data_IF_098211176997
#
_entry.id   IF_098211176997
#
_cell.length_a   1.000
_cell.length_b   1.000
_cell.length_c   1.000
_cell.angle_alpha   90.00
_cell.angle_beta   90.00
_cell.angle_gamma   90.00
#
_symmetry.space_group_name_H-M   'P 1'
#
loop_
_entity.id
_entity.type
_entity.pdbx_description
1 polymer ?
#
# COMPACT_ATOMS: atom_id res chain seq x y z
N UNK A 1 -21.25 14.74 10.06
CA UNK A 1 -21.74 13.87 8.68
C UNK A 1 -20.37 12.57 8.93
N UNK A 2 -20.92 11.55 8.39
CA UNK A 2 -20.02 10.11 8.65
C UNK A 2 -19.36 9.97 7.49
N UNK A 3 -18.00 9.74 7.83
CA UNK A 3 -17.05 9.67 7.02
C UNK A 3 -17.10 8.62 6.18
N UNK A 4 -16.75 8.35 4.80
CA UNK A 4 -16.36 7.01 3.97
C UNK A 4 -15.24 6.30 4.81
N UNK A 5 -15.32 4.93 4.40
CA UNK A 5 -14.59 3.95 4.99
C UNK A 5 -13.17 4.06 4.14
N UNK A 6 -13.56 4.63 2.88
CA UNK A 6 -12.60 4.54 2.05
C UNK A 6 -11.39 5.69 2.21
N UNK A 7 -12.14 6.78 2.87
CA UNK A 7 -11.49 8.27 3.55
C UNK A 7 -10.86 7.52 4.99
N UNK A 8 -11.64 6.84 5.85
CA UNK A 8 -10.89 6.32 7.17
C UNK A 8 -9.29 5.30 6.71
N UNK A 9 -9.96 4.65 5.63
CA UNK A 9 -8.92 3.62 5.31
C UNK A 9 -7.37 5.27 4.44
N UNK A 10 -7.62 5.95 3.46
CA UNK A 10 -6.91 6.74 3.33
C UNK A 10 -5.91 7.68 4.30
N UNK A 11 -6.78 7.69 5.23
CA UNK A 11 -5.97 8.38 6.74
C UNK A 11 -5.27 7.47 7.30
N UNK A 12 -5.69 6.53 7.48
CA UNK A 12 -4.58 5.16 7.64
C UNK A 12 -3.92 5.06 7.76
N UNK A 13 -3.70 4.76 6.44
CA UNK A 13 -2.93 4.47 5.13
C UNK A 13 -1.67 5.14 5.14
N UNK A 14 -1.95 6.47 5.01
CA UNK A 14 -1.10 7.67 5.15
C UNK A 14 -0.88 7.87 6.39
N UNK A 15 -1.15 8.05 7.54
CA UNK A 15 -0.64 8.19 9.01
C UNK A 15 0.22 7.06 9.12
N UNK A 16 0.00 5.55 8.83
CA UNK A 16 1.21 4.24 9.01
C UNK A 16 2.40 4.56 7.78
N UNK A 17 2.73 4.83 7.22
CA UNK A 17 3.31 4.92 6.42
C UNK A 17 4.52 6.74 6.70
N UNK A 18 3.72 7.45 7.12
CA UNK A 18 4.61 8.76 7.96
C UNK A 18 5.25 8.18 9.15
N UNK A 19 4.33 7.45 10.05
CA UNK A 19 4.71 6.92 11.38
C UNK A 19 6.18 6.33 11.18
N UNK A 20 6.03 5.23 9.94
CA UNK A 20 7.17 4.09 9.43
C UNK A 20 8.15 4.82 9.02
N UNK A 21 7.90 6.55 8.21
CA UNK A 21 9.09 7.80 7.83
C UNK A 21 9.64 8.29 9.23
N UNK A 22 8.88 8.20 10.12
CA UNK A 22 9.62 9.03 11.48
C UNK A 22 10.58 7.82 12.16
N UNK A 23 10.15 6.75 12.14
CA UNK A 23 11.22 5.54 13.14
C UNK A 23 11.94 5.20 11.58
N UNK A 24 12.20 5.44 10.86
CA UNK A 24 13.11 5.58 9.65
C UNK A 24 14.47 6.66 9.47
N UNK A 25 13.90 7.83 10.29
CA UNK A 25 14.32 8.59 9.73
C UNK A 25 15.01 9.04 11.38
N UNK A 26 14.40 8.51 12.53
CA UNK A 26 15.20 8.48 13.97
C UNK A 26 16.40 7.63 13.80
N UNK A 27 15.97 6.38 13.20
CA UNK A 27 16.75 5.19 13.42
C UNK A 27 18.41 5.06 12.53
N UNK A 28 18.03 5.72 11.41
CA UNK A 28 19.29 6.14 10.25
C UNK A 28 20.20 7.03 11.22
N UNK A 29 20.29 8.13 11.82
CA UNK A 29 21.24 8.69 12.11
C UNK A 29 21.94 7.97 13.56
N UNK A 30 20.88 7.29 14.26
CA UNK A 30 21.44 7.01 15.22
C UNK A 30 22.63 5.46 14.61
N UNK A 31 21.83 4.58 13.83
CA UNK A 31 23.13 3.90 13.31
C UNK A 31 24.20 4.44 12.62
N UNK A 32 24.10 6.00 12.24
CA UNK A 32 25.36 6.45 11.38
C UNK A 32 26.25 6.44 13.09
N UNK A 33 25.62 6.99 13.76
CA UNK A 33 26.48 7.64 15.06
C UNK A 33 26.65 6.09 15.70
N UNK A 34 26.29 5.30 15.77
CA UNK A 34 27.21 3.38 16.41
C UNK A 34 28.34 3.17 15.27
N UNK A 35 27.89 3.71 14.07
CA UNK A 35 29.19 3.35 13.57
C UNK A 35 30.06 4.38 13.20
N UNK A 36 30.23 5.30 13.78
CA UNK A 36 31.10 5.95 13.69
C UNK A 36 32.03 5.65 15.38
N UNK A 37 30.77 5.28 16.33
CA UNK A 37 31.57 5.05 17.64
C UNK A 37 32.46 3.84 17.90
N UNK A 38 32.24 2.65 16.45
CA UNK A 38 32.56 1.47 16.02
C UNK A 38 33.51 1.62 15.77
N UNK A 39 34.27 2.75 14.30
CA UNK A 39 35.18 2.75 13.78
C UNK A 39 35.96 3.47 14.91
N UNK A 40 36.11 3.97 16.08
CA UNK A 40 36.55 4.77 16.67
C UNK A 40 36.87 4.03 18.19
N UNK A 41 36.62 2.43 17.95
CA UNK A 41 36.97 1.45 18.67
C UNK A 41 36.59 1.72 19.99
N UNK A 42 35.31 2.37 20.34
CA UNK A 42 34.34 2.45 21.67
C UNK A 42 33.65 1.35 21.66
N UNK A 43 32.70 0.90 20.82
CA UNK A 43 31.80 -0.44 21.13
C UNK A 43 32.69 -1.35 20.47
N UNK A 44 32.38 -2.66 20.35
CA UNK A 44 32.56 -3.97 19.69
C UNK A 44 31.81 -3.87 18.67
N UNK A 45 30.79 -3.50 18.75
CA UNK A 45 29.32 -4.58 17.98
C UNK A 45 28.38 -3.39 18.08
N UNK A 46 27.43 -3.29 16.62
CA UNK A 46 26.03 -2.56 16.45
C UNK A 46 25.04 -3.70 16.28
N UNK A 47 23.87 -3.25 16.98
CA UNK A 47 22.05 -4.10 16.94
C UNK A 47 22.59 -5.01 15.91
N UNK A 48 21.86 -5.80 15.77
CA UNK A 48 22.24 -6.69 14.92
C UNK A 48 20.54 -6.97 14.15
N UNK A 49 20.16 -6.71 12.58
CA UNK A 49 18.79 -6.85 12.18
C UNK A 49 18.39 -8.12 12.65
N UNK A 50 16.96 -8.05 12.87
CA UNK A 50 16.21 -9.07 13.26
C UNK A 50 16.28 -10.25 11.99
N UNK A 51 15.86 -9.68 11.05
CA UNK A 51 15.37 -10.67 9.58
C UNK A 51 15.84 -10.46 8.55
N UNK A 52 17.19 -9.79 8.45
CA UNK A 52 17.53 -9.35 6.83
C UNK A 52 18.91 -10.47 6.92
N UNK A 53 19.24 -11.29 5.55
CA UNK A 53 19.99 -11.35 4.95
C UNK A 53 20.89 -11.02 3.91
N UNK A 54 21.98 -11.15 3.97
CA UNK A 54 23.15 -11.98 3.99
C UNK A 54 23.03 -11.06 5.66
N UNK A 55 23.31 -12.09 6.74
CA UNK A 55 23.41 -12.18 8.53
C UNK A 55 24.80 -10.97 8.25
N UNK A 56 25.16 -11.00 9.95
CA UNK A 56 25.49 -9.99 10.29
C UNK A 56 27.17 -10.82 10.41
N UNK A 57 28.17 -10.54 9.28
CA UNK A 57 29.30 -10.99 8.66
C UNK A 57 30.06 -10.83 9.91
N UNK A 58 31.17 -11.67 10.85
CA UNK A 58 31.57 -11.72 11.85
C UNK A 58 33.34 -12.04 11.40
N UNK A 59 34.56 -11.93 11.68
CA UNK A 59 35.55 -11.93 11.32
C UNK A 59 36.70 -12.42 12.57
N UNK A 60 37.60 -13.49 12.85
CA UNK A 60 38.03 -13.32 13.66
C UNK A 60 39.37 -12.64 13.48
N UNK A 61 40.02 -11.08 14.21
CA UNK A 61 41.19 -10.45 14.36
C UNK A 61 41.52 -10.61 15.31
N UNK A 62 43.17 -10.22 15.13
CA UNK A 62 44.47 -10.31 16.27
C UNK A 62 44.12 -10.39 17.40
N UNK A 63 43.13 -8.96 17.71
CA UNK A 63 42.43 -8.42 19.33
C UNK A 63 42.01 -9.45 19.47
N UNK A 64 40.86 -10.26 18.75
CA UNK A 64 40.13 -11.37 19.19
C UNK A 64 41.00 -12.38 20.27
N UNK A 65 41.77 -13.01 19.14
CA UNK A 65 43.14 -13.68 19.27
C UNK A 65 43.41 -13.87 20.78
N UNK A 66 43.75 -12.58 21.01
CA UNK A 66 44.80 -11.94 22.13
C UNK A 66 43.74 -11.89 23.31
N UNK A 67 42.16 -11.63 22.82
CA UNK A 67 41.51 -10.98 24.61
C UNK A 67 41.29 -12.71 24.43
N UNK A 68 41.01 -13.69 23.88
CA UNK A 68 40.37 -15.05 23.80
C UNK A 68 41.92 -15.79 24.81
N UNK A 69 42.97 -15.16 24.38
CA UNK A 69 44.60 -15.93 25.41
C UNK A 69 44.24 -15.46 26.99
N UNK A 70 44.26 -13.93 26.89
CA UNK A 70 44.02 -13.66 28.00
C UNK A 70 42.11 -14.09 28.93
N UNK A 71 41.82 -14.86 28.10
CA UNK A 71 40.63 -15.61 29.12
C UNK A 71 41.05 -16.68 28.97
N UNK A 72 42.10 -17.11 28.70
CA UNK A 72 42.01 -18.43 29.10
C UNK A 72 41.58 -20.01 28.57
N UNK A 73 41.69 -19.20 27.05
CA UNK A 73 41.24 -20.31 25.81
C UNK A 73 42.71 -20.87 25.52
N UNK A 74 42.85 -22.34 25.55
CA UNK A 74 43.76 -22.90 25.05
C UNK A 74 44.68 -23.01 24.10
N UNK A 75 45.58 -22.77 24.51
CA UNK A 75 46.81 -22.96 22.78
C UNK A 75 46.68 -22.94 21.93
N UNK A 76 46.28 -24.41 22.12
CA UNK A 76 46.12 -25.96 20.70
C UNK A 76 44.61 -25.12 20.22
N UNK A 77 43.67 -24.76 20.50
CA UNK A 77 42.83 -23.99 20.24
C UNK A 77 43.03 -22.65 19.56
N UNK A 78 43.51 -21.58 20.03
CA UNK A 78 43.99 -20.31 19.39
C UNK A 78 44.66 -20.88 17.78
N UNK A 79 45.53 -21.80 17.66
CA UNK A 79 46.62 -21.87 17.06
C UNK A 79 44.74 -22.14 15.52
N UNK A 80 43.69 -23.33 15.94
CA UNK A 80 43.21 -23.66 15.25
C UNK A 80 42.13 -22.13 14.74
N UNK A 81 41.81 -21.31 15.22
CA UNK A 81 41.08 -20.13 15.42
C UNK A 81 42.17 -19.37 14.68
N UNK A 82 43.50 -19.12 14.30
CA UNK A 82 44.20 -18.42 13.52
C UNK A 82 43.59 -18.97 11.94
N UNK A 83 43.28 -20.24 11.76
CA UNK A 83 43.36 -20.59 10.01
C UNK A 83 42.23 -19.91 9.34
N UNK A 84 40.74 -19.16 10.50
CA UNK A 84 39.96 -18.59 10.10
C UNK A 84 40.24 -17.36 10.43
N UNK A 85 41.20 -16.67 10.57
CA UNK A 85 41.86 -15.59 10.84
C UNK A 85 41.17 -14.79 9.55
N UNK A 86 40.77 -13.34 9.85
CA UNK A 86 40.57 -12.67 8.74
C UNK A 86 39.45 -12.93 7.75
N UNK A 87 38.43 -14.21 8.04
CA UNK A 87 37.65 -15.03 6.87
C UNK A 87 36.65 -13.99 7.05
N UNK A 88 35.84 -13.26 6.61
CA UNK A 88 34.46 -13.16 6.49
C UNK A 88 33.80 -14.11 6.40
N UNK A 89 32.78 -14.90 7.46
CA UNK A 89 31.85 -15.43 7.55
C UNK A 89 30.35 -15.04 8.21
N UNK A 90 28.79 -15.30 7.60
CA UNK A 90 28.04 -14.95 8.05
C UNK A 90 27.24 -15.96 9.08
N UNK A 91 26.53 -15.58 10.06
CA UNK A 91 26.27 -16.05 11.50
C UNK A 91 25.94 -17.32 11.39
N UNK A 92 26.03 -18.04 10.82
CA UNK A 92 25.88 -19.42 10.46
C UNK A 92 27.17 -20.40 10.10
N UNK A 93 27.39 -19.54 9.41
CA UNK A 93 28.88 -20.26 8.63
C UNK A 93 29.89 -19.99 9.83
N UNK A 94 29.65 -18.77 10.74
CA UNK A 94 30.97 -18.43 11.59
C UNK A 94 30.74 -19.35 12.64
N UNK A 95 29.31 -19.75 13.11
CA UNK A 95 28.84 -20.54 14.03
C UNK A 95 29.64 -22.07 14.28
N UNK A 96 29.06 -22.53 13.14
CA UNK A 96 29.44 -24.00 12.77
C UNK A 96 31.40 -24.00 12.37
N UNK A 97 31.63 -23.00 11.98
CA UNK A 97 33.46 -22.94 11.58
C UNK A 97 34.24 -22.54 13.17
N UNK A 98 33.42 -21.80 14.09
CA UNK A 98 34.34 -21.95 15.31
C UNK A 98 34.14 -23.21 16.49
N UNK A 99 32.56 -23.53 16.32
CA UNK A 99 32.36 -24.86 17.26
C UNK A 99 33.28 -25.85 16.56
N UNK A 100 33.49 -26.02 15.48
CA UNK A 100 34.19 -27.17 14.55
C UNK A 100 35.45 -27.02 15.48
N UNK A 101 36.70 -26.29 15.29
CA UNK A 101 37.74 -25.71 16.03
C UNK A 101 37.54 -25.62 17.36
N UNK A 102 37.22 -25.52 18.32
CA UNK A 102 37.16 -25.59 19.81
C UNK A 102 36.04 -26.18 20.58
N UNK A 103 34.99 -26.40 20.24
CA UNK A 103 34.15 -26.91 20.55
C UNK A 103 33.09 -26.27 21.35
N UNK A 104 31.64 -26.59 21.07
CA UNK A 104 30.51 -25.77 21.92
C UNK A 104 30.73 -25.46 22.48
N UNK A 105 31.26 -25.96 24.14
CA UNK A 105 31.47 -25.22 25.20
C UNK A 105 32.02 -24.01 25.27
N UNK A 106 33.29 -24.30 24.64
CA UNK A 106 34.44 -23.12 24.46
C UNK A 106 33.82 -22.06 23.78
N UNK A 107 33.03 -22.27 22.79
CA UNK A 107 32.23 -21.41 22.14
C UNK A 107 31.26 -20.43 22.96
N UNK A 108 30.51 -21.58 24.02
CA UNK A 108 29.63 -20.83 24.42
C UNK A 108 30.07 -19.83 25.81
N UNK A 109 31.25 -20.44 26.32
CA UNK A 109 31.42 -19.57 26.94
C UNK A 109 32.40 -18.48 26.82
N UNK A 110 33.34 -18.45 25.61
CA UNK A 110 33.65 -17.04 24.71
C UNK A 110 33.07 -16.19 23.76
N UNK A 111 31.62 -16.74 23.55
CA UNK A 111 30.81 -16.22 22.60
C UNK A 111 30.84 -14.70 22.48
N UNK A 112 30.79 -14.17 23.16
CA UNK A 112 31.33 -12.25 23.26
C UNK A 112 32.37 -11.87 22.75
N UNK A 113 33.26 -12.44 22.87
CA UNK A 113 34.85 -12.15 22.37
C UNK A 113 34.86 -12.74 20.91
N UNK A 114 34.59 -13.98 20.62
CA UNK A 114 34.53 -14.43 19.79
C UNK A 114 33.52 -13.66 18.18
N UNK A 115 32.37 -12.75 18.48
CA UNK A 115 30.94 -12.37 17.94
C UNK A 115 31.80 -11.13 17.90
N UNK A 116 33.03 -10.49 16.81
CA UNK A 116 33.14 -9.15 16.46
C UNK A 116 32.16 -9.07 15.20
N UNK A 117 31.95 -7.86 14.79
CA UNK A 117 31.62 -7.65 13.16
C UNK A 117 32.53 -7.13 12.96
N UNK A 118 32.65 -7.69 11.21
CA UNK A 118 33.41 -7.50 9.90
C UNK A 118 33.50 -5.95 9.81
N UNK A 119 35.05 -5.23 9.88
CA UNK A 119 34.81 -3.97 9.48
C UNK A 119 34.18 -3.58 7.81
N UNK A 120 34.43 -4.93 6.94
CA UNK A 120 33.63 -4.74 5.77
C UNK A 120 32.34 -4.88 6.10
N UNK A 121 31.52 -5.52 6.42
CA UNK A 121 30.16 -5.36 7.40
C UNK A 121 29.27 -3.89 7.79
N UNK A 122 30.37 -3.57 8.35
CA UNK A 122 30.24 -2.27 9.14
C UNK A 122 30.13 -1.03 7.94
N UNK A 123 31.59 -1.15 6.92
CA UNK A 123 31.36 -0.07 5.57
C UNK A 123 30.07 -0.41 5.10
N UNK A 124 29.59 -1.60 4.71
CA UNK A 124 28.49 -1.92 3.36
C UNK A 124 27.08 -1.35 4.38
N UNK A 125 27.35 -1.40 5.67
CA UNK A 125 25.95 -1.01 6.36
C UNK A 125 26.04 0.70 6.27
N UNK A 126 27.50 1.30 6.30
CA UNK A 126 26.97 2.75 6.33
C UNK A 126 26.92 3.34 4.99
N UNK A 127 27.39 2.38 3.78
CA UNK A 127 27.23 2.54 2.12
C UNK A 127 25.71 2.71 1.92
N UNK A 128 25.21 1.81 2.72
CA UNK A 128 23.33 1.48 2.38
C UNK A 128 23.50 2.91 2.76
N UNK A 129 23.28 3.51 3.95
CA UNK A 129 22.72 4.59 4.89
C UNK A 129 22.75 5.98 3.81
N UNK A 130 23.35 5.78 2.97
CA UNK A 130 23.68 7.14 1.96
C UNK A 130 22.59 7.42 1.22
N UNK A 131 21.88 8.77 0.72
CA UNK A 131 20.91 8.70 0.15
C UNK A 131 19.84 8.19 0.85
N UNK A 132 19.84 7.61 1.64
CA UNK A 132 18.32 7.50 2.28
C UNK A 132 16.88 8.15 2.92
N UNK A 133 17.53 9.51 2.87
CA UNK A 133 16.28 10.48 3.16
C UNK A 133 15.47 10.46 1.70
N UNK A 134 16.53 10.30 0.78
CA UNK A 134 15.92 10.29 -0.86
C UNK A 134 15.26 9.48 -1.90
N UNK A 135 15.80 8.22 -0.72
CA UNK A 135 15.10 6.91 -1.00
C UNK A 135 13.90 6.82 -0.82
N UNK A 136 14.15 7.11 0.66
CA UNK A 136 12.94 7.00 1.33
C UNK A 136 11.13 8.43 1.40
N UNK A 137 12.09 9.13 0.53
CA UNK A 137 10.84 10.49 0.04
C UNK A 137 10.28 10.04 -1.55
N UNK A 138 11.67 8.82 -2.16
CA UNK A 138 10.20 8.34 -3.52
C UNK A 138 9.79 7.43 -3.26
N UNK A 139 9.65 7.00 -2.34
CA UNK A 139 8.74 5.12 -1.78
C UNK A 139 7.26 5.94 -1.49
N UNK A 140 7.56 6.70 -0.06
CA UNK A 140 6.48 8.05 0.43
C UNK A 140 5.49 8.51 -0.97
N UNK A 141 6.37 8.86 -1.35
CA UNK A 141 5.58 9.61 -2.28
C UNK A 141 4.76 8.98 -3.40
N UNK A 142 5.37 7.78 -4.02
CA UNK A 142 4.82 6.65 -4.54
C UNK A 142 4.05 6.22 -3.78
N UNK A 143 3.69 5.86 -2.69
CA UNK A 143 3.02 5.40 -2.02
C UNK A 143 1.75 6.42 -1.66
N UNK A 144 1.86 7.19 -1.03
CA UNK A 144 0.91 8.41 -1.11
C UNK A 144 0.02 8.61 -2.25
N UNK A 145 -0.08 8.53 -3.49
CA UNK A 145 -0.15 8.72 -4.87
C UNK A 145 -1.15 7.41 -4.86
N UNK A 146 -0.37 6.20 -4.88
CA UNK A 146 -1.28 5.14 -4.70
C UNK A 146 -2.58 4.82 -3.41
N UNK A 147 -2.56 5.15 -2.75
CA UNK A 147 -3.45 5.76 -1.57
C UNK A 147 -4.48 6.43 -1.98
N UNK A 148 -4.41 7.40 -2.56
CA UNK A 148 -5.13 8.37 -2.99
C UNK A 148 -5.68 7.64 -4.20
N UNK A 149 -5.08 7.34 -5.46
CA UNK A 149 -5.68 6.22 -6.57
C UNK A 149 -6.90 5.21 -5.79
N UNK A 150 -6.06 4.74 -4.49
CA UNK A 150 -7.27 4.05 -4.13
C UNK A 150 -8.29 3.98 -3.37
N UNK A 151 -8.14 5.23 -2.67
CA UNK A 151 -9.24 6.07 -2.13
C UNK A 151 -10.65 6.31 -3.20
N UNK A 152 -10.35 6.95 -4.16
CA UNK A 152 -11.31 7.69 -4.91
C UNK A 152 -11.81 5.62 -5.67
N UNK A 153 -10.99 5.01 -5.55
CA UNK A 153 -11.46 3.24 -6.25
C UNK A 153 -12.59 3.14 -5.43
N UNK A 154 -12.22 2.96 -4.23
CA UNK A 154 -13.13 2.57 -2.42
C UNK A 154 -14.02 3.34 -2.75
N UNK A 155 -14.04 4.65 -2.55
CA UNK A 155 -14.89 5.82 -2.51
C UNK A 155 -16.36 5.40 -3.63
N UNK A 156 -15.68 5.30 -4.80
CA UNK A 156 -16.80 4.78 -5.71
C UNK A 156 -17.63 3.67 -5.75
N UNK A 157 -16.64 2.71 -5.09
CA UNK A 157 -17.07 1.19 -4.77
C UNK A 157 -18.36 1.41 -3.96
N UNK A 158 -17.91 2.06 -2.39
CA UNK A 158 -19.16 2.54 -1.81
C UNK A 158 -20.33 2.79 -2.24
N UNK A 159 -20.01 4.18 -3.04
CA UNK A 159 -21.47 4.81 -3.51
C UNK A 159 -22.07 4.03 -3.66
N UNK A 160 -21.71 2.81 -5.03
CA UNK A 160 -22.12 1.76 -5.87
C UNK A 160 -22.69 0.80 -4.98
N UNK A 161 -22.16 0.36 -3.78
CA UNK A 161 -22.65 -0.47 -2.52
C UNK A 161 -23.60 -0.13 -1.95
N UNK A 162 -23.87 1.16 -1.98
CA UNK A 162 -25.15 1.26 -1.11
C UNK A 162 -26.72 1.27 -2.13
N UNK A 163 -26.29 1.54 -3.83
CA UNK A 163 -27.42 1.74 -4.51
C UNK A 163 -28.13 -0.22 -4.61
N UNK A 164 -29.15 0.08 -5.54
CA UNK A 164 -30.08 -1.63 -5.51
C UNK A 164 -29.26 -1.86 -6.51
N UNK A 165 -28.93 -2.71 -6.61
CA UNK A 165 -28.53 -3.43 -8.18
C UNK A 165 -28.94 -5.08 -8.49
N UNK A 166 -29.81 -5.05 -9.85
CA UNK A 166 -30.18 -6.78 -10.05
C UNK A 166 -28.92 -7.58 -10.75
N UNK A 167 -28.95 -8.87 -10.78
CA UNK A 167 -28.10 -9.70 -10.94
C UNK A 167 -28.58 -9.86 -12.89
N UNK A 168 -27.86 -8.87 -13.47
CA UNK A 168 -28.44 -8.76 -14.99
C UNK A 168 -27.98 -9.83 -15.62
N UNK A 169 -26.60 -11.02 -15.64
CA UNK A 169 -26.32 -12.29 -15.87
C UNK A 169 -27.66 -13.25 -15.22
N UNK A 170 -27.75 -13.05 -14.42
CA UNK A 170 -29.51 -14.19 -13.65
C UNK A 170 -30.39 -14.13 -14.16
N UNK A 171 -30.51 -12.87 -14.43
CA UNK A 171 -31.68 -12.55 -15.16
C UNK A 171 -31.88 -13.06 -16.55
N UNK A 172 -30.76 -12.54 -17.29
CA UNK A 172 -31.06 -12.42 -18.84
C UNK A 172 -31.12 -14.54 -19.23
N UNK A 173 -30.25 -15.27 -17.72
CA UNK A 173 -30.24 -16.61 -18.18
C UNK A 173 -31.56 -17.57 -17.45
N UNK A 174 -32.65 -16.66 -17.21
CA UNK A 174 -34.38 -17.17 -16.84
C UNK A 174 -35.01 -16.18 -17.73
N UNK A 175 -34.30 -15.48 -18.48
CA UNK A 175 -35.49 -14.49 -19.28
C UNK A 175 -36.61 -15.51 -20.67
N UNK A 176 -35.67 -16.67 -20.80
CA UNK A 176 -36.44 -16.80 -21.95
C UNK A 176 -37.82 -17.27 -22.31
N UNK A 177 -38.34 -18.08 -20.95
CA UNK A 177 -39.45 -18.03 -20.35
C UNK A 177 -40.18 -16.91 -20.52
N UNK A 178 -40.13 -15.76 -20.02
CA UNK A 178 -41.10 -14.41 -20.17
C UNK A 178 -41.41 -14.09 -21.36
N UNK A 179 -40.44 -13.77 -22.45
CA UNK A 179 -40.61 -12.86 -23.57
C UNK A 179 -41.72 -13.75 -24.92
N UNK A 180 -41.34 -15.05 -24.45
CA UNK A 180 -42.78 -16.10 -25.40
C UNK A 180 -44.23 -15.54 -24.40
N UNK A 181 -44.28 -15.05 -23.38
CA UNK A 181 -45.86 -14.86 -22.67
C UNK A 181 -46.52 -14.00 -23.53
N UNK A 182 -48.15 -14.40 -23.36
CA UNK A 182 -49.03 -13.56 -23.57
C UNK A 182 -48.97 -12.00 -22.95
N UNK A 183 -48.62 -11.90 -21.63
CA UNK A 183 -48.55 -10.20 -21.19
C UNK A 183 -47.75 -9.72 -21.80
N UNK A 184 -46.73 -10.22 -22.31
CA UNK A 184 -45.20 -9.84 -23.06
C UNK A 184 -45.57 -9.43 -24.40
N UNK A 185 -46.63 -10.23 -25.39
CA UNK A 185 -46.64 -10.04 -26.78
C UNK A 185 -48.07 -9.17 -26.63
N UNK A 186 -48.70 -8.69 -25.78
CA UNK A 186 -49.97 -7.99 -25.70
C UNK A 186 -49.41 -6.38 -25.53
N UNK A 187 -48.43 -6.41 -24.03
CA UNK A 187 -47.07 -4.63 -24.06
C UNK A 187 -46.77 -4.59 -24.97
N UNK A 188 -46.44 -5.19 -25.94
CA UNK A 188 -45.72 -4.63 -26.77
C UNK A 188 -46.48 -4.25 -28.14
N UNK A 189 -47.82 -4.12 -28.26
CA UNK A 189 -48.30 -3.57 -29.08
C UNK A 189 -48.41 -2.09 -28.68
N UNK A 190 -49.05 -1.63 -30.19
CA UNK A 190 -49.36 0.02 -30.29
C UNK A 190 -50.35 0.71 -29.13
N UNK A 191 -49.55 1.62 -28.05
CA UNK A 191 -50.36 2.01 -27.27
C UNK A 191 -52.08 2.81 -27.40
N UNK A 192 -52.78 1.55 -26.82
CA UNK A 192 -54.42 1.90 -26.94
C UNK A 192 -55.12 2.70 -25.64
N UNK A 193 -55.38 4.04 -25.53
CA UNK A 193 -55.47 4.30 -24.29
C UNK A 193 -56.97 4.00 -23.14
N UNK A 194 -57.51 3.43 -24.25
CA UNK A 194 -58.90 2.49 -24.00
C UNK A 194 -58.87 1.46 -23.47
N UNK A 195 -57.32 0.94 -23.42
CA UNK A 195 -57.18 -0.88 -22.82
C UNK A 195 -56.34 -0.30 -21.48
N UNK A 196 -56.34 0.65 -21.23
CA UNK A 196 -55.19 1.26 -19.82
C UNK A 196 -55.40 -0.46 -18.74
N UNK A 197 -56.71 -0.65 -18.12
CA UNK A 197 -56.71 -1.47 -17.17
C UNK A 197 -56.05 -3.08 -17.59
N UNK A 198 -56.02 -3.04 -18.57
CA UNK A 198 -55.67 -4.34 -19.19
C UNK A 198 -53.97 -4.12 -19.20
N UNK A 199 -53.81 -3.00 -19.76
CA UNK A 199 -51.78 -3.00 -19.88
C UNK A 199 -51.47 -2.87 -18.34
N UNK A 200 -51.88 -1.99 -17.38
CA UNK A 200 -51.89 -2.34 -15.89
C UNK A 200 -52.09 -3.88 -15.65
N UNK A 201 -52.92 -4.24 -16.05
CA UNK A 201 -53.13 -6.44 -15.51
C UNK A 201 -51.98 -6.55 -16.30
N UNK A 202 -51.79 -6.78 -17.34
CA UNK A 202 -50.43 -7.64 -17.72
C UNK A 202 -49.14 -6.82 -17.23
N UNK A 203 -49.08 -5.85 -16.78
CA UNK A 203 -48.07 -5.00 -16.33
C UNK A 203 -47.46 -6.17 -14.80
N UNK A 204 -48.43 -5.75 -14.14
CA UNK A 204 -48.69 -6.72 -12.49
C UNK A 204 -48.28 -8.27 -12.80
N UNK A 205 -48.62 -8.64 -13.88
CA UNK A 205 -48.97 -10.57 -13.70
C UNK A 205 -47.06 -10.25 -14.63
N UNK A 206 -46.24 -9.69 -15.29
CA UNK A 206 -45.33 -9.49 -15.57
C UNK A 206 -44.54 -9.45 -14.93
N UNK A 207 -44.51 -8.53 -13.63
CA UNK A 207 -43.50 -8.11 -13.10
C UNK A 207 -43.39 -9.30 -11.74
N UNK A 208 -44.87 -10.24 -11.42
CA UNK A 208 -45.24 -11.05 -10.49
C UNK A 208 -44.14 -12.21 -11.35
N UNK A 209 -43.89 -12.80 -12.81
CA UNK A 209 -43.12 -13.86 -13.26
C UNK A 209 -41.88 -13.41 -13.51
N UNK A 210 -41.11 -11.95 -12.39
CA UNK A 210 -39.69 -11.45 -12.54
C UNK A 210 -39.54 -10.98 -13.57
N UNK A 211 -40.28 -10.18 -14.35
CA UNK A 211 -39.61 -9.67 -15.28
C UNK A 211 -39.05 -8.34 -14.79
N UNK A 212 -37.88 -7.76 -15.01
CA UNK A 212 -37.63 -6.52 -14.64
C UNK A 212 -37.42 -5.65 -16.11
N UNK A 213 -37.27 -4.09 -15.52
CA UNK A 213 -37.77 -2.87 -16.47
C UNK A 213 -36.43 -2.93 -17.00
N UNK A 214 -36.17 -2.55 -18.67
CA UNK A 214 -34.88 -2.29 -19.09
C UNK A 214 -34.31 -1.32 -18.58
N UNK A 215 -35.17 0.01 -18.02
CA UNK A 215 -34.15 0.95 -17.48
C UNK A 215 -33.14 0.15 -16.29
N UNK A 216 -33.91 -0.52 -15.32
CA UNK A 216 -33.32 -1.27 -14.17
C UNK A 216 -31.84 -2.25 -14.77
N UNK A 217 -32.49 -3.05 -15.57
CA UNK A 217 -31.08 -3.67 -16.35
C UNK A 217 -29.84 -2.96 -16.69
N UNK A 218 -30.51 -2.08 -17.40
CA UNK A 218 -29.57 -1.18 -17.92
C UNK A 218 -28.68 -0.30 -16.98
N UNK A 219 -29.25 0.28 -15.72
CA UNK A 219 -28.95 0.70 -14.70
C UNK A 219 -27.73 -0.08 -13.70
N UNK A 220 -27.93 -1.38 -13.39
CA UNK A 220 -27.13 -2.15 -12.86
C UNK A 220 -26.09 -2.61 -13.87
N UNK A 221 -26.06 -2.72 -15.65
CA UNK A 221 -25.03 -2.84 -16.00
C UNK A 221 -24.16 -1.61 -15.90
N UNK A 222 -24.38 -0.31 -16.35
CA UNK A 222 -24.03 0.55 -15.96
C UNK A 222 -23.16 1.10 -14.85
N UNK A 223 -23.78 0.15 -13.60
CA UNK A 223 -23.12 0.12 -12.59
C UNK A 223 -21.62 -0.65 -12.57
N UNK A 224 -21.82 -1.67 -12.90
CA UNK A 224 -20.66 -2.69 -13.31
C UNK A 224 -19.95 -2.20 -14.08
N UNK A 225 -20.07 -1.58 -14.89
CA UNK A 225 -19.04 -0.60 -15.95
C UNK A 225 -18.68 0.23 -14.97
N UNK A 226 -19.09 0.92 -14.08
CA UNK A 226 -18.98 1.86 -13.47
C UNK A 226 -17.84 1.15 -12.56
N UNK A 227 -17.87 0.48 -11.84
CA UNK A 227 -16.99 -0.40 -10.95
C UNK A 227 -15.83 -0.77 -11.54
N UNK A 228 -16.19 -1.14 -12.86
CA UNK A 228 -14.75 -1.78 -13.78
C UNK A 228 -13.99 -0.54 -14.16
N UNK A 229 -14.27 0.49 -14.38
CA UNK A 229 -13.67 2.08 -14.65
C UNK A 229 -13.16 2.91 -13.31
N UNK A 230 -13.34 2.48 -12.28
CA UNK A 230 -13.20 2.87 -11.25
C UNK A 230 -12.53 2.50 -10.75
N UNK A 231 -11.68 1.02 -11.22
CA UNK A 231 -10.77 -0.20 -10.58
C UNK A 231 -9.88 -0.04 -11.79
N UNK A 232 -9.90 0.13 -13.15
CA UNK A 232 -8.32 0.65 -13.57
C UNK A 232 -8.57 2.15 -14.06
N UNK A 233 -9.20 2.76 -13.30
CA UNK A 233 -9.03 4.42 -14.07
C UNK A 233 -7.18 5.27 -13.57
N UNK A 234 -6.78 5.45 -14.62
CA UNK A 234 -5.48 6.13 -14.46
C UNK A 234 -5.62 7.51 -13.98
N UNK A 235 -4.24 7.31 -13.36
CA UNK A 235 -4.18 9.17 -12.30
C UNK A 235 -4.58 10.28 -13.16
N UNK A 236 -4.20 10.22 -14.76
CA UNK A 236 -4.93 11.49 -15.14
C UNK A 236 -5.90 11.35 -15.69
N UNK A 237 -7.12 10.79 -15.37
CA UNK A 237 -8.38 10.71 -15.56
C UNK A 237 -9.25 11.16 -14.31
N UNK A 238 -8.61 11.20 -13.36
CA UNK A 238 -9.36 11.44 -11.86
C UNK A 238 -10.15 12.73 -11.76
N UNK A 239 -8.98 13.47 -12.24
CA UNK A 239 -10.47 14.99 -12.49
C UNK A 239 -11.26 14.98 -12.81
N UNK A 240 -11.22 14.59 -14.16
CA UNK A 240 -12.01 14.08 -15.36
C UNK A 240 -13.40 13.64 -15.12
N UNK A 241 -12.87 12.40 -14.27
CA UNK A 241 -14.03 11.43 -13.96
C UNK A 241 -14.51 11.81 -12.13
N UNK A 242 -13.78 12.71 -11.35
CA UNK A 242 -14.53 13.09 -10.19
C UNK A 242 -15.66 14.37 -10.87
N UNK A 243 -15.16 14.97 -11.66
CA UNK A 243 -16.57 16.12 -12.37
C UNK A 243 -17.61 15.28 -13.08
N UNK A 244 -17.19 14.43 -13.98
CA UNK A 244 -18.33 13.70 -14.85
C UNK A 244 -18.80 12.99 -13.86
N UNK A 245 -18.67 12.31 -13.02
CA UNK A 245 -19.43 11.37 -12.09
C UNK A 245 -20.23 11.57 -10.96
N UNK A 246 -19.33 12.50 -10.05
CA UNK A 246 -19.84 13.46 -8.55
C UNK A 246 -20.00 14.76 -9.03
N UNK A 247 -19.86 15.29 -10.15
CA UNK A 247 -20.37 16.78 -10.29
C UNK A 247 -19.27 17.37 -9.43
N UNK A 248 -17.87 16.78 -8.93
CA UNK A 248 -16.93 17.55 -8.14
C UNK A 248 -15.85 17.85 -9.04
N UNK A 249 -15.67 19.45 -8.93
CA UNK A 249 -14.92 20.23 -9.59
C UNK A 249 -13.80 20.47 -8.89
N UNK A 250 -12.40 20.23 -9.19
CA UNK A 250 -11.26 20.89 -8.69
C UNK A 250 -11.21 22.34 -9.03
N UNK A 251 -11.07 23.25 -7.48
CA UNK A 251 -10.31 24.18 -8.35
C UNK A 251 -9.23 24.67 -9.22
N UNK A 252 -8.83 25.27 -10.02
CA UNK A 252 -7.85 25.44 -11.24
C UNK A 252 -6.58 25.36 -10.27
N UNK A 253 -6.19 25.92 -9.35
CA UNK A 253 -5.46 26.03 -8.44
C UNK A 253 -4.61 24.19 -8.24
N UNK A 254 -6.52 23.63 -7.25
CA UNK A 254 -5.90 22.35 -7.15
C UNK A 254 -5.66 21.02 -7.98
N UNK A 255 -6.47 21.53 -9.35
CA UNK A 255 -6.15 20.67 -10.31
C UNK A 255 -4.84 20.40 -11.12
N UNK A 256 -4.46 22.04 -10.68
CA UNK A 256 -2.90 22.03 -11.55
C UNK A 256 -1.76 21.68 -10.51
N UNK A 257 -1.75 21.34 -9.27
CA UNK A 257 -1.06 20.91 -7.99
C UNK A 257 -0.99 19.64 -8.39
N UNK A 258 -2.66 18.94 -8.89
CA UNK A 258 -2.90 17.50 -8.98
C UNK A 258 -1.65 16.57 -9.79
N UNK A 259 -1.50 18.01 -11.13
CA UNK A 259 -1.39 17.60 -12.25
C UNK A 259 0.33 17.33 -12.09
N UNK A 260 0.79 18.93 -11.38
CA UNK A 260 1.97 18.65 -10.94
C UNK A 260 2.87 17.74 -10.02
N UNK A 261 1.52 16.99 -9.02
CA UNK A 261 2.63 15.70 -8.11
C UNK A 261 2.33 14.67 -9.36
N UNK A 262 1.42 14.47 -10.02
CA UNK A 262 1.19 13.28 -10.94
C UNK A 262 2.54 12.94 -11.82
N UNK A 263 2.92 14.65 -12.43
CA UNK A 263 4.15 14.83 -13.35
C UNK A 263 5.63 14.42 -12.79
N UNK A 264 5.90 14.68 -11.20
CA UNK A 264 6.64 13.70 -10.58
C UNK A 264 6.85 12.49 -10.15
N UNK A 265 5.26 12.25 -9.79
CA UNK A 265 5.49 10.71 -9.79
C UNK A 265 5.54 10.14 -11.54
N UNK A 266 5.04 10.95 -12.48
CA UNK A 266 5.92 9.62 -13.31
C UNK A 266 7.36 9.90 -13.49
N UNK A 267 8.07 11.00 -13.25
CA UNK A 267 9.09 11.20 -13.52
C UNK A 267 9.83 10.10 -12.72
N UNK A 268 9.57 10.15 -11.61
CA UNK A 268 10.66 8.93 -10.21
C UNK A 268 10.10 7.56 -11.08
N UNK A 269 8.81 7.09 -11.41
CA UNK A 269 8.36 5.51 -12.11
C UNK A 269 9.46 5.59 -13.22
N UNK A 270 9.80 6.25 -14.34
CA UNK A 270 10.19 6.56 -15.26
C UNK A 270 12.06 6.77 -15.01
N UNK A 271 12.65 6.71 -13.69
CA UNK A 271 14.10 6.44 -13.50
C UNK A 271 14.64 8.46 -13.61
N UNK A 272 13.56 9.26 -14.61
CA UNK A 272 13.62 10.67 -14.84
C UNK A 272 14.53 11.39 -13.70
N UNK A 273 15.58 12.13 -14.16
CA UNK A 273 16.01 13.19 -13.39
C UNK A 273 15.72 14.10 -13.12
N UNK A 274 14.47 15.04 -13.36
CA UNK A 274 14.21 16.24 -13.61
C UNK A 274 13.28 15.98 -12.11
N UNK A 275 12.93 15.24 -11.35
CA UNK A 275 12.35 15.39 -10.00
C UNK A 275 13.54 14.32 -8.77
N UNK A 276 13.93 14.57 -8.20
CA UNK A 276 14.68 13.84 -6.70
C UNK A 276 13.67 14.68 -5.62
N UNK A 277 12.71 13.69 -4.79
CA UNK A 277 11.64 14.42 -3.76
C UNK A 277 12.67 14.39 -2.52
N UNK A 278 11.88 15.42 -1.99
CA UNK A 278 12.95 15.75 -0.77
C UNK A 278 11.51 14.98 0.44
N UNK A 279 11.83 14.46 1.31
CA UNK A 279 10.62 14.75 2.69
C UNK A 279 9.78 15.96 2.52
N UNK A 280 10.75 17.11 2.25
CA UNK A 280 9.50 18.57 2.37
C UNK A 280 8.57 18.11 1.39
N UNK A 281 8.87 17.82 -0.07
CA UNK A 281 7.94 17.64 -1.32
C UNK A 281 6.64 16.27 -0.67
N UNK A 282 7.82 15.43 -0.19
CA UNK A 282 6.39 14.59 0.22
C UNK A 282 5.51 14.69 1.32
N UNK A 283 5.71 15.87 2.65
CA UNK A 283 4.68 16.24 3.16
C UNK A 283 3.80 17.24 2.50
N UNK A 284 4.43 18.28 1.47
CA UNK A 284 3.68 18.90 0.75
C UNK A 284 2.47 18.24 0.13
N UNK A 285 3.07 17.48 -0.72
CA UNK A 285 1.76 16.48 -1.09
C UNK A 285 1.05 15.79 -0.24
N UNK A 286 1.31 15.54 0.95
CA UNK A 286 0.49 14.75 2.09
C UNK A 286 -0.54 15.36 2.28
N UNK A 287 -0.17 17.28 2.44
CA UNK A 287 -0.77 17.93 2.76
C UNK A 287 -1.91 18.14 1.77
N UNK A 288 -1.80 18.79 0.50
CA UNK A 288 -2.82 18.45 -0.49
C UNK A 288 -3.44 17.56 -0.67
N UNK A 289 -2.84 16.42 -0.41
CA UNK A 289 -3.79 15.06 -0.58
C UNK A 289 -4.85 14.75 0.36
N UNK A 290 -4.61 15.02 1.61
CA UNK A 290 -5.37 15.08 2.68
C UNK A 290 -6.45 15.81 2.54
N UNK A 291 -5.90 17.03 1.99
CA UNK A 291 -6.77 18.38 2.52
C UNK A 291 -8.19 17.75 1.11
N UNK A 292 -7.88 17.70 -0.20
CA UNK A 292 -8.43 17.34 -1.58
C UNK A 292 -9.64 16.25 -1.06
N UNK A 293 -8.91 14.98 -0.35
CA UNK A 293 -9.72 13.65 -0.22
C UNK A 293 -10.63 14.22 0.58
N UNK A 294 -9.98 15.15 1.95
CA UNK A 294 -11.85 15.29 2.80
C UNK A 294 -12.39 16.19 2.13
N UNK A 295 -12.27 16.88 0.79
CA UNK A 295 -13.49 17.88 0.24
C UNK A 295 -14.00 16.62 -0.48
N UNK A 296 -13.13 15.87 -1.12
CA UNK A 296 -14.17 14.59 -1.90
C UNK A 296 -15.27 13.78 -1.31
N UNK A 297 -14.75 13.52 -0.11
CA UNK A 297 -15.12 13.07 0.96
C UNK A 297 -16.76 13.36 1.45
N UNK A 298 -16.28 14.63 2.15
CA UNK A 298 -17.72 15.15 2.24
C UNK A 298 -18.37 16.21 1.50
N UNK A 299 -18.36 15.74 -0.21
CA UNK A 299 -18.75 16.14 -0.72
C UNK A 299 -20.22 14.72 -1.45
N UNK A 300 -18.74 13.69 -1.46
CA UNK A 300 -19.44 12.41 -1.86
C UNK A 300 -20.49 12.03 -1.07
N UNK A 301 -19.83 12.06 0.44
CA UNK A 301 -20.58 11.41 1.32
C UNK A 301 -22.19 12.59 1.63
N UNK A 302 -22.15 13.56 1.23
CA UNK A 302 -23.12 14.81 1.31
C UNK A 302 -24.60 14.18 0.74
N UNK A 303 -24.18 14.26 -0.87
CA UNK A 303 -25.04 13.98 -1.84
C UNK A 303 -25.27 12.78 -2.68
N UNK A 304 -24.47 11.50 -2.18
CA UNK A 304 -24.21 10.01 -3.24
C UNK A 304 -24.50 9.44 -2.03
N UNK A 305 -24.32 9.32 -0.64
CA UNK A 305 -24.33 8.15 0.21
C UNK A 305 -25.86 8.45 0.91
N UNK A 306 -26.62 7.35 0.85
CA UNK A 306 -27.88 7.15 1.86
C UNK A 306 -27.81 7.97 3.30
N UNK A 307 -28.42 8.75 3.56
CA UNK A 307 -29.30 8.85 5.04
C UNK A 307 -29.96 8.24 5.81
N UNK A 308 -28.99 7.24 6.76
CA UNK A 308 -29.32 6.50 7.63
C UNK A 308 -31.00 6.55 8.19
N UNK A 309 -31.48 7.32 8.30
CA UNK A 309 -32.57 7.90 9.33
C UNK A 309 -34.16 8.17 8.52
N UNK A 310 -33.90 8.72 7.34
CA UNK A 310 -35.44 8.48 6.39
C UNK A 310 -34.58 9.31 4.82
N UNK A 311 -35.08 8.21 3.93
CA UNK A 311 -35.34 8.48 3.15
C UNK A 311 -36.51 7.84 2.11
N UNK A 312 -37.84 7.84 2.66
CA UNK A 312 -39.19 7.90 2.31
C UNK A 312 -39.35 8.52 0.71
N UNK A 313 -39.05 7.47 -0.46
CA UNK A 313 -39.75 8.00 -1.45
C UNK A 313 -40.41 6.76 -1.94
N UNK A 314 -41.89 7.43 -1.85
CA UNK A 314 -43.03 7.02 -2.45
C UNK A 314 -43.59 8.37 -3.64
#
# INVERSE_FOLDING_TARGET
MKQSNAYIAFKTRTQEIFSFAVIVTSSVPVLKHNINLFRGGKIDKISEPDYFQPSVIYDIKESTLKDLKENGLDESKLVLLQEIKDIPLNNREFKESVIARIGVTAYNANRNILKRQSKNYIANLYSSTSGYQAKLASYLYFSLFSYFESFISELTKEVIDTLEQLNVSQYLLNAQAIDSSKEYRDLTKVYDPKKIDRYRKYSQELNKKGYQLPKDLMFSSMLDSLKATSENMKANEIPTFLKKLFYFEMDIVDNETYHNFRNNRNSLGHGGTSFTPTLKNVTDANKFFRRISKKIDSHVTRHYMSLNNYQKSE
#
